data_IF_167093786145
#
_entry.id   IF_167093786145
#
_cell.length_a   1.000
_cell.length_b   1.000
_cell.length_c   1.000
_cell.angle_alpha   90.00
_cell.angle_beta   90.00
_cell.angle_gamma   90.00
#
_symmetry.space_group_name_H-M   'P 1'
#
loop_
_entity.id
_entity.type
_entity.pdbx_description
1 polymer ?
#
# COMPACT_ATOMS: atom_id res chain seq x y z
N UNK A 1 -8.99 -3.60 0.96
CA UNK A 1 -8.79 -2.46 0.80
C UNK A 1 -9.87 -1.39 1.07
N UNK A 2 -10.69 -0.32 1.46
CA UNK A 2 -11.96 0.18 2.05
C UNK A 2 -12.03 0.70 1.03
N UNK A 3 -13.66 1.15 0.83
CA UNK A 3 -13.79 1.93 -0.69
C UNK A 3 -13.26 3.09 -0.43
N UNK A 4 -13.78 3.77 0.64
CA UNK A 4 -13.11 4.97 0.78
C UNK A 4 -11.63 5.48 -0.14
N UNK A 5 -10.60 4.71 -0.24
CA UNK A 5 -8.71 4.48 -0.82
C UNK A 5 -9.69 4.04 -2.16
N UNK A 6 -10.48 3.80 -2.34
CA UNK A 6 -10.73 3.43 -4.25
C UNK A 6 -11.67 4.26 -4.84
N UNK A 7 -12.22 4.99 -4.33
CA UNK A 7 -13.02 6.07 -4.03
C UNK A 7 -11.79 7.59 -4.36
N UNK A 8 -10.97 7.56 -3.61
CA UNK A 8 -9.70 8.46 -3.85
C UNK A 8 -8.88 8.23 -4.90
N UNK A 9 -8.51 6.85 -5.56
CA UNK A 9 -7.69 6.71 -6.23
C UNK A 9 -8.23 6.74 -7.70
N UNK A 10 -9.36 6.45 -8.02
CA UNK A 10 -10.40 6.95 -9.07
C UNK A 10 -10.77 8.70 -9.13
N UNK A 11 -10.52 9.41 -8.05
CA UNK A 11 -10.59 10.86 -8.13
C UNK A 11 -9.69 11.59 -8.77
N UNK A 12 -8.49 11.07 -9.15
CA UNK A 12 -7.00 11.53 -9.12
C UNK A 12 -6.18 10.95 -10.55
N UNK A 13 -5.64 11.63 -11.29
CA UNK A 13 -4.50 10.77 -12.06
C UNK A 13 -3.05 10.38 -11.45
N UNK A 14 -2.74 9.12 -11.50
CA UNK A 14 -1.51 8.66 -10.82
C UNK A 14 -0.67 8.66 -11.73
N UNK A 15 -0.66 8.80 -13.03
CA UNK A 15 -0.09 7.95 -14.66
C UNK A 15 1.40 9.04 -13.95
N UNK A 16 2.49 7.50 -13.48
CA UNK A 16 3.48 8.02 -13.61
C UNK A 16 4.24 8.15 -12.07
N UNK A 17 3.24 8.18 -11.62
CA UNK A 17 3.53 8.33 -9.83
C UNK A 17 3.70 6.94 -9.42
N UNK A 18 4.57 6.95 -8.23
CA UNK A 18 5.08 6.14 -7.53
C UNK A 18 3.79 6.17 -6.31
N UNK A 19 3.73 4.96 -6.19
CA UNK A 19 2.41 4.35 -4.94
C UNK A 19 3.35 3.31 -4.58
N UNK A 20 3.58 4.06 -3.04
CA UNK A 20 3.90 3.00 -1.74
C UNK A 20 2.67 2.73 -1.01
N UNK A 21 2.37 1.51 -1.32
CA UNK A 21 1.02 0.92 0.15
C UNK A 21 1.62 0.50 1.14
N UNK A 22 0.83 0.55 2.20
CA UNK A 22 1.08 -0.19 3.37
C UNK A 22 -0.01 -0.40 4.45
N UNK A 23 -0.78 -1.02 4.76
CA UNK A 23 -1.85 -1.69 5.74
C UNK A 23 -1.23 -2.18 6.84
N UNK A 24 -1.90 -1.72 8.09
CA UNK A 24 -1.84 -2.73 9.10
C UNK A 24 -3.34 -3.91 9.08
N UNK A 25 -3.17 -5.01 9.55
CA UNK A 25 -3.52 -6.15 9.48
C UNK A 25 -3.60 -6.87 10.68
N UNK A 26 -4.91 -7.60 11.03
CA UNK A 26 -5.16 -8.56 11.89
C UNK A 26 -5.21 -10.60 11.54
N UNK A 27 -4.22 -10.54 10.45
CA UNK A 27 -3.99 -11.85 9.67
C UNK A 27 -4.10 -11.84 7.82
N UNK A 28 -4.77 -10.99 7.34
CA UNK A 28 -5.19 -11.06 6.25
C UNK A 28 -3.84 -10.86 5.00
N UNK A 29 -2.64 -10.01 5.82
CA UNK A 29 -1.50 -9.67 5.56
C UNK A 29 -2.36 -8.08 3.86
N UNK A 30 -2.11 -7.97 2.74
CA UNK A 30 -2.57 -7.11 1.69
C UNK A 30 -3.29 -7.80 1.41
N UNK A 31 -3.91 -8.66 1.42
CA UNK A 31 -5.29 -9.48 1.05
C UNK A 31 -4.67 -9.05 -1.10
N UNK A 32 -5.64 -8.70 -1.41
CA UNK A 32 -5.97 -8.00 -2.67
C UNK A 32 -5.46 -6.48 -3.15
N UNK A 33 -4.91 -6.04 -2.29
CA UNK A 33 -4.80 -4.59 -2.43
C UNK A 33 -4.11 -4.17 -3.33
N UNK A 34 -2.54 -5.18 -3.27
CA UNK A 34 -1.86 -4.29 -4.39
C UNK A 34 -2.12 -4.97 -5.84
N UNK A 35 -3.49 -5.41 -5.68
CA UNK A 35 -3.68 -5.95 -7.53
C UNK A 35 -5.13 -5.20 -7.68
N UNK A 36 -5.27 -4.40 -6.59
CA UNK A 36 -6.66 -3.46 -7.29
C UNK A 36 -5.89 -2.38 -7.21
N UNK A 37 -4.82 -2.07 -6.69
CA UNK A 37 -3.91 -0.86 -6.47
C UNK A 37 -3.36 -0.76 -8.42
N UNK A 38 -3.00 -2.10 -8.80
CA UNK A 38 -2.81 -1.83 -10.29
C UNK A 38 -3.92 -1.95 -11.34
N UNK A 39 -5.17 -2.29 -11.18
CA UNK A 39 -6.10 -1.83 -11.64
C UNK A 39 -6.73 -0.56 -11.71
N UNK A 40 -6.54 0.03 -10.54
CA UNK A 40 -7.46 1.61 -10.14
C UNK A 40 -6.25 2.12 -11.09
N UNK A 41 -4.72 2.35 -10.77
CA UNK A 41 -3.81 3.24 -11.51
C UNK A 41 -2.91 2.42 -12.23
N UNK A 42 -3.03 2.44 -13.19
CA UNK A 42 -2.87 1.41 -14.33
C UNK A 42 -1.58 1.82 -15.09
N UNK A 43 -1.52 2.83 -14.79
CA UNK A 43 0.19 3.91 -15.70
C UNK A 43 0.46 4.46 -14.59
N UNK A 44 0.25 3.73 -12.94
CA UNK A 44 0.92 4.04 -11.70
C UNK A 44 2.23 3.23 -11.83
N UNK A 45 3.37 3.42 -11.11
CA UNK A 45 4.30 2.69 -10.27
C UNK A 45 4.23 2.33 -9.08
N UNK A 46 3.41 1.18 -9.02
CA UNK A 46 2.64 0.17 -7.78
C UNK A 46 3.87 -0.34 -6.89
N UNK A 47 4.50 -0.26 -5.92
CA UNK A 47 5.52 -0.73 -5.28
C UNK A 47 5.21 -1.96 -4.42
N UNK A 48 6.14 -2.70 -4.41
CA UNK A 48 5.37 -3.70 -3.29
C UNK A 48 4.94 -3.21 -1.97
N UNK A 49 3.76 -3.76 -1.73
CA UNK A 49 2.98 -3.21 -0.05
C UNK A 49 4.17 -3.74 1.17
N UNK A 50 3.96 -2.98 1.85
CA UNK A 50 4.39 -3.32 3.69
C UNK A 50 2.67 -3.47 4.29
N UNK A 51 2.52 -4.87 4.59
CA UNK A 51 2.04 -4.84 5.31
C UNK A 51 2.82 -5.34 7.01
N UNK A 52 1.78 -4.94 7.74
CA UNK A 52 2.07 -4.67 9.32
C UNK A 52 0.72 -5.69 10.09
N UNK A 53 1.23 -6.79 11.06
CA UNK A 53 0.45 -6.42 12.03
C UNK A 53 0.11 -5.78 12.79
N UNK A 54 -1.17 -5.48 13.21
CA UNK A 54 -1.45 -4.48 14.35
C UNK A 54 -1.03 -4.21 15.57
N UNK A 55 -0.86 -5.62 16.18
CA UNK A 55 -0.15 -5.91 17.15
C UNK A 55 1.36 -5.37 17.35
N UNK A 56 2.01 -5.13 16.09
CA UNK A 56 3.12 -4.70 15.95
C UNK A 56 3.25 -3.51 15.88
N UNK A 57 2.56 -2.89 15.66
CA UNK A 57 2.31 -0.94 14.55
C UNK A 57 3.03 0.02 15.37
N UNK A 58 3.17 -0.91 16.95
CA UNK A 58 4.00 0.37 18.04
C UNK A 58 5.56 0.26 17.61
N UNK A 59 6.10 -1.14 16.89
CA UNK A 59 7.39 -1.06 17.00
C UNK A 59 8.30 -1.44 15.41
N UNK A 60 7.21 -0.55 14.62
CA UNK A 60 7.10 -1.55 13.35
C UNK A 60 8.27 -0.57 12.40
N UNK A 61 9.03 0.91 12.98
CA UNK A 61 10.42 2.02 12.72
C UNK A 61 11.20 1.13 11.77
N UNK A 62 11.85 -0.02 12.32
CA UNK A 62 12.84 -0.66 11.70
C UNK A 62 12.24 -1.01 10.21
N UNK A 63 11.40 -1.86 9.78
CA UNK A 63 10.28 -2.43 9.07
C UNK A 63 10.07 -1.17 7.99
N UNK A 64 9.85 -0.18 8.36
CA UNK A 64 9.28 1.05 7.37
C UNK A 64 10.08 1.55 7.09
N UNK A 65 11.60 1.39 7.41
CA UNK A 65 13.08 2.08 7.59
C UNK A 65 13.47 1.28 6.00
N UNK A 66 12.85 -0.39 6.17
CA UNK A 66 14.05 -0.93 5.74
C UNK A 66 13.18 -1.07 4.26
N UNK A 67 11.76 -0.57 4.25
CA UNK A 67 11.11 -1.09 3.39
C UNK A 67 11.10 0.60 2.53
N UNK A 68 11.25 1.59 2.74
CA UNK A 68 11.54 2.75 2.18
C UNK A 68 12.67 3.03 1.61
N UNK A 69 13.53 2.82 2.44
CA UNK A 69 15.03 2.92 2.33
C UNK A 69 16.03 1.25 1.12
N UNK A 70 15.31 0.64 1.17
CA UNK A 70 15.99 -0.82 0.10
C UNK A 70 16.01 0.09 -1.65
N UNK A 71 16.06 1.16 -1.58
CA UNK A 71 16.41 1.66 -2.81
C UNK A 71 17.48 0.98 -3.67
#
# INVERSE_FOLDING_TARGET
MPTIVMTFLESYDFTNKHIYPICSHEGSGMGRSESNLKKLCPNSIVHKGLSIHGSHVGECRQQLERWVGGK
#
